data_IF_023108553228
#
_entry.id   IF_023108553228
#
_cell.length_a   1.000
_cell.length_b   1.000
_cell.length_c   1.000
_cell.angle_alpha   90.00
_cell.angle_beta   90.00
_cell.angle_gamma   90.00
#
_symmetry.space_group_name_H-M   'P 1'
#
loop_
_entity.id
_entity.type
_entity.pdbx_description
1 polymer ?
#
# COMPACT_ATOMS: atom_id res chain seq x y z
N UNK A 1 15.94 23.76 -11.45
CA UNK A 1 16.82 24.39 -10.01
C UNK A 1 16.32 23.38 -9.58
N UNK A 2 17.47 22.52 -9.09
CA UNK A 2 17.68 21.51 -7.65
C UNK A 2 17.71 22.62 -6.16
N UNK A 3 16.77 22.75 -5.62
CA UNK A 3 16.65 23.41 -4.20
C UNK A 3 15.25 23.02 -3.27
N UNK A 4 16.07 22.21 -2.34
CA UNK A 4 15.49 22.38 -1.02
C UNK A 4 13.74 21.69 -1.26
N UNK A 5 13.95 20.11 0.15
CA UNK A 5 13.20 19.66 0.64
C UNK A 5 11.86 19.57 0.08
N UNK A 6 11.82 18.67 -1.16
CA UNK A 6 10.58 17.68 -2.17
C UNK A 6 10.57 16.41 -1.36
N UNK A 7 10.69 16.40 0.16
CA UNK A 7 10.27 14.74 0.81
C UNK A 7 8.63 15.18 0.76
N UNK A 8 7.67 14.66 -0.32
CA UNK A 8 6.36 13.99 -0.31
C UNK A 8 6.36 13.10 -1.66
N UNK A 9 5.57 12.10 -1.27
CA UNK A 9 5.20 11.27 -2.45
C UNK A 9 5.98 10.09 -3.33
N UNK A 10 6.57 9.41 -3.16
CA UNK A 10 7.53 8.90 -3.59
C UNK A 10 7.69 6.95 -3.91
N UNK A 11 6.31 6.76 -3.13
CA UNK A 11 6.02 5.21 -3.04
C UNK A 11 4.70 4.94 -4.05
N UNK A 12 3.85 5.27 -4.96
CA UNK A 12 3.35 5.12 -6.25
C UNK A 12 4.75 4.68 -7.42
N UNK A 13 5.65 5.93 -7.37
CA UNK A 13 6.74 5.93 -8.35
C UNK A 13 7.95 5.00 -8.29
N UNK A 14 8.15 4.23 -6.92
CA UNK A 14 8.96 3.45 -6.45
C UNK A 14 8.47 2.34 -7.54
N UNK A 15 7.90 1.61 -8.16
CA UNK A 15 7.03 0.71 -9.13
C UNK A 15 7.28 0.58 -10.08
N UNK A 16 7.08 2.12 -10.60
CA UNK A 16 7.43 2.36 -12.28
C UNK A 16 9.17 1.61 -12.56
N UNK A 17 9.75 1.73 -11.07
CA UNK A 17 10.99 1.45 -11.59
C UNK A 17 11.42 0.11 -11.28
N UNK A 18 10.81 -0.97 -10.65
CA UNK A 18 10.74 -2.39 -10.93
C UNK A 18 10.60 -3.10 -12.34
N UNK A 19 9.48 -2.15 -13.10
CA UNK A 19 9.43 -2.49 -14.80
C UNK A 19 10.77 -2.41 -15.51
N UNK A 20 12.12 -2.13 -14.72
CA UNK A 20 13.21 -2.05 -14.97
C UNK A 20 14.15 -2.99 -14.53
N UNK A 21 13.90 -4.08 -14.06
CA UNK A 21 14.86 -5.12 -13.50
C UNK A 21 15.10 -6.14 -14.34
N UNK A 22 13.92 -6.09 -15.74
CA UNK A 22 13.73 -7.28 -16.36
C UNK A 22 15.22 -6.72 -16.91
N UNK A 23 15.68 -7.99 -17.59
CA UNK A 23 16.66 -7.86 -18.53
C UNK A 23 16.07 -7.13 -20.04
N UNK A 24 15.06 -7.00 -20.34
CA UNK A 24 14.39 -6.07 -21.10
C UNK A 24 14.52 -4.53 -20.88
N UNK A 25 14.91 -3.86 -21.73
CA UNK A 25 15.12 -2.73 -22.12
C UNK A 25 13.49 -2.29 -22.24
N UNK A 26 13.27 -0.37 -21.77
CA UNK A 26 11.98 0.04 -21.92
C UNK A 26 11.44 -0.16 -23.62
N UNK A 27 12.22 -0.50 -24.39
CA UNK A 27 11.61 -0.38 -25.45
C UNK A 27 11.15 -1.77 -25.66
N UNK A 28 11.14 -3.12 -24.47
CA UNK A 28 10.50 -4.17 -24.94
C UNK A 28 9.31 -4.34 -24.01
N UNK A 29 9.11 -3.25 -23.41
CA UNK A 29 7.48 -3.64 -22.69
C UNK A 29 6.35 -2.65 -23.97
N UNK A 30 7.11 -1.76 -24.95
CA UNK A 30 6.37 -1.08 -25.67
C UNK A 30 5.89 -2.39 -26.91
N UNK A 31 6.24 -3.57 -26.47
CA UNK A 31 6.23 -4.77 -27.67
C UNK A 31 5.30 -6.03 -26.69
N UNK A 32 4.84 -5.62 -25.41
CA UNK A 32 3.55 -6.66 -25.08
C UNK A 32 2.36 -5.41 -25.10
N UNK A 33 2.01 -5.44 -26.14
CA UNK A 33 0.76 -6.21 -27.01
C UNK A 33 -0.18 -5.21 -27.02
N UNK A 34 -1.39 -5.18 -27.81
CA UNK A 34 -2.64 -4.15 -27.89
C UNK A 34 -3.44 -4.45 -26.83
N UNK A 35 -4.23 -3.74 -26.14
CA UNK A 35 -5.40 -3.58 -25.41
C UNK A 35 -6.70 -4.75 -25.34
N UNK A 36 -6.62 -6.01 -25.94
CA UNK A 36 -6.74 -7.35 -25.93
C UNK A 36 -5.88 -8.10 -25.20
N UNK A 37 -4.61 -8.19 -24.55
CA UNK A 37 -3.48 -8.70 -23.73
C UNK A 37 -3.46 -8.37 -22.80
N UNK A 38 -3.66 -7.19 -22.38
CA UNK A 38 -4.05 -6.93 -20.60
C UNK A 38 -4.99 -7.64 -20.05
N UNK A 39 -5.99 -8.16 -20.47
CA UNK A 39 -7.44 -9.24 -19.69
C UNK A 39 -5.99 -10.11 -19.41
N UNK A 40 -5.65 -11.09 -19.93
CA UNK A 40 -5.04 -12.62 -20.33
C UNK A 40 -3.75 -12.03 -19.26
N UNK A 41 -3.44 -11.04 -18.45
CA UNK A 41 -2.46 -11.08 -18.18
C UNK A 41 -2.23 -10.86 -16.68
N UNK A 42 -3.83 -10.46 -15.95
CA UNK A 42 -3.67 -9.39 -15.30
C UNK A 42 -3.95 -11.01 -13.73
N UNK A 43 -4.04 -12.07 -14.09
CA UNK A 43 -4.02 -12.90 -12.75
C UNK A 43 -2.41 -13.39 -13.34
N UNK A 44 -1.62 -12.85 -13.45
CA UNK A 44 -0.30 -13.32 -13.98
C UNK A 44 0.61 -12.74 -12.52
N UNK A 45 1.30 -13.49 -11.65
CA UNK A 45 1.94 -13.41 -10.85
C UNK A 45 3.68 -12.43 -11.30
N UNK A 46 4.02 -11.22 -10.97
CA UNK A 46 4.95 -10.77 -10.95
C UNK A 46 6.90 -11.76 -10.85
N UNK A 47 6.90 -12.13 -11.82
CA UNK A 47 7.85 -13.37 -11.04
C UNK A 47 9.47 -13.07 -11.23
N UNK A 48 9.33 -11.54 -12.10
CA UNK A 48 10.52 -10.99 -12.72
C UNK A 48 11.48 -10.15 -12.02
N UNK A 49 10.63 -9.88 -10.11
CA UNK A 49 11.29 -9.17 -9.45
C UNK A 49 11.22 -9.82 -7.98
N UNK A 50 12.45 -9.77 -7.77
CA UNK A 50 12.51 -10.37 -6.79
C UNK A 50 11.58 -10.22 -5.51
N UNK A 51 10.90 -10.22 -4.56
CA UNK A 51 10.19 -10.41 -3.68
C UNK A 51 8.88 -10.47 -3.45
N UNK A 52 8.81 -10.01 -4.91
CA UNK A 52 6.83 -10.01 -5.73
C UNK A 52 6.44 -10.90 -6.26
N UNK A 53 6.93 -12.53 -6.53
CA UNK A 53 6.43 -13.17 -7.20
C UNK A 53 5.16 -13.92 -6.74
N UNK A 54 4.31 -13.08 -5.36
CA UNK A 54 3.18 -13.56 -4.86
C UNK A 54 2.56 -11.93 -5.14
N UNK A 55 2.76 -10.60 -5.93
CA UNK A 55 1.89 -9.88 -6.11
C UNK A 55 1.59 -10.00 -7.99
N UNK A 56 0.69 -9.46 -7.82
CA UNK A 56 -0.53 -10.04 -9.39
C UNK A 56 -0.14 -8.64 -10.40
N UNK A 57 -0.61 -8.96 -11.87
CA UNK A 57 -0.61 -7.54 -12.21
C UNK A 57 -1.68 -7.02 -12.00
N UNK A 58 -2.62 -7.28 -12.21
CA UNK A 58 -3.85 -6.29 -12.10
C UNK A 58 -3.65 -5.57 -9.90
N UNK A 59 -2.56 -5.80 -9.73
CA UNK A 59 -2.16 -5.01 -8.06
C UNK A 59 -1.64 -4.19 -8.29
N UNK A 60 -0.63 -3.58 -9.26
CA UNK A 60 -0.22 -2.82 -9.78
C UNK A 60 -0.95 -1.19 -9.43
N UNK A 61 -0.28 -0.28 -9.61
CA UNK A 61 -1.38 1.34 -9.37
C UNK A 61 -1.53 1.42 -10.87
N UNK A 62 -2.65 1.89 -11.32
CA UNK A 62 -2.96 2.43 -12.58
C UNK A 62 -2.12 3.32 -13.33
N UNK A 63 -1.85 3.26 -14.68
CA UNK A 63 -0.87 4.21 -14.88
C UNK A 63 0.47 3.65 -15.33
N UNK A 64 0.55 2.31 -14.39
CA UNK A 64 1.99 1.84 -14.60
C UNK A 64 1.64 0.62 -15.80
N UNK A 65 1.15 -0.20 -16.14
CA UNK A 65 0.79 -1.13 -16.84
C UNK A 65 -0.94 -1.01 -17.71
N UNK A 66 -1.89 -0.43 -17.20
CA UNK A 66 -3.22 -0.55 -17.50
C UNK A 66 -4.03 0.84 -16.86
N UNK A 67 -4.95 1.05 -17.60
CA UNK A 67 -5.68 2.26 -17.21
C UNK A 67 -5.22 3.06 -18.31
N UNK A 68 -5.39 4.93 -18.23
CA UNK A 68 -5.55 5.55 -19.23
C UNK A 68 -3.84 6.11 -19.49
N UNK A 69 -3.09 5.61 -19.81
CA UNK A 69 -1.31 5.74 -20.10
C UNK A 69 -1.06 6.57 -20.43
N UNK A 70 -2.30 7.57 -21.05
CA UNK A 70 -2.02 9.08 -22.05
C UNK A 70 -2.58 10.18 -21.35
N UNK A 71 -2.64 10.23 -19.77
CA UNK A 71 -3.17 10.90 -18.68
C UNK A 71 -1.81 12.19 -18.68
N UNK A 72 -1.72 12.82 -18.06
CA UNK A 72 -0.49 13.80 -17.57
C UNK A 72 0.08 12.91 -16.41
N UNK A 73 -1.24 12.14 -15.28
CA UNK A 73 0.26 11.99 -14.55
C UNK A 73 0.38 10.45 -14.44
N UNK A 74 -0.21 9.39 -15.26
CA UNK A 74 1.06 8.22 -15.46
C UNK A 74 2.39 8.88 -16.61
N UNK A 75 2.21 9.96 -17.43
CA UNK A 75 3.60 10.81 -18.00
C UNK A 75 4.65 10.98 -17.03
N UNK A 76 3.98 11.74 -16.06
CA UNK A 76 4.77 12.18 -15.28
C UNK A 76 5.51 11.09 -14.45
N UNK A 77 4.74 10.11 -13.84
CA UNK A 77 5.18 9.24 -13.30
C UNK A 77 6.80 8.07 -13.79
N UNK A 78 5.79 7.89 -15.38
CA UNK A 78 6.97 7.46 -16.06
C UNK A 78 8.55 8.38 -16.51
N UNK A 79 7.92 9.09 -16.27
CA UNK A 79 9.47 10.54 -16.21
C UNK A 79 10.19 10.51 -15.01
N UNK A 80 9.29 10.38 -14.05
CA UNK A 80 10.26 10.18 -12.81
C UNK A 80 11.06 9.15 -12.57
N UNK A 81 10.28 7.98 -12.78
CA UNK A 81 11.23 7.02 -12.71
C UNK A 81 12.37 7.05 -13.88
N UNK A 82 12.60 7.17 -14.94
CA UNK A 82 13.45 7.51 -15.47
C UNK A 82 14.66 8.32 -14.74
N UNK A 83 14.12 9.08 -14.16
CA UNK A 83 14.91 10.43 -13.30
C UNK A 83 15.54 9.49 -12.34
N UNK A 84 14.61 8.67 -11.46
CA UNK A 84 15.28 8.77 -10.15
C UNK A 84 16.76 8.29 -9.65
N UNK A 85 16.81 7.15 -10.99
CA UNK A 85 18.86 6.44 -11.11
C UNK A 85 19.36 7.65 -11.00
N UNK A 86 19.30 8.70 -11.59
CA UNK A 86 20.55 10.06 -11.46
C UNK A 86 20.91 10.83 -10.42
N UNK A 87 19.55 10.85 -9.24
CA UNK A 87 19.65 11.60 -8.26
C UNK A 87 20.95 11.25 -7.52
N UNK A 88 21.57 12.01 -6.44
CA UNK A 88 22.57 11.82 -6.11
C UNK A 88 22.13 10.98 -4.30
N UNK A 89 21.10 10.79 -4.18
CA UNK A 89 20.55 9.93 -3.34
C UNK A 89 18.58 10.23 -3.59
N UNK A 90 18.20 8.93 -3.47
CA UNK A 90 16.60 9.05 -3.23
C UNK A 90 16.23 8.51 -1.83
N UNK A 91 15.04 9.24 -1.33
CA UNK A 91 14.77 9.80 -0.18
C UNK A 91 13.11 9.03 -0.26
N UNK A 92 12.87 7.76 0.77
CA UNK A 92 11.92 7.29 1.11
C UNK A 92 11.06 7.10 2.12
N UNK A 93 10.11 7.20 2.31
CA UNK A 93 9.51 7.17 3.41
C UNK A 93 9.26 5.23 3.74
N UNK A 94 10.05 4.55 4.56
CA UNK A 94 9.86 3.27 5.04
C UNK A 94 11.61 3.03 5.41
N UNK A 95 11.47 1.88 5.87
CA UNK A 95 12.61 0.97 6.97
C UNK A 95 13.09 -0.10 5.82
N UNK A 96 14.74 -0.17 6.06
CA UNK A 96 15.36 -1.12 5.57
C UNK A 96 15.15 -2.82 5.85
N UNK A 97 14.41 -3.18 7.22
CA UNK A 97 14.35 -3.87 7.52
C UNK A 97 12.87 -4.91 7.03
N UNK A 98 12.14 -3.99 6.34
CA UNK A 98 10.20 -4.04 6.29
C UNK A 98 10.63 -5.33 5.69
N UNK A 99 11.55 -5.39 4.05
CA UNK A 99 11.80 -6.49 3.54
C UNK A 99 12.99 -6.06 2.80
N UNK A 100 14.13 -6.57 3.51
CA UNK A 100 15.59 -6.94 2.69
C UNK A 100 15.66 -7.03 1.23
N UNK A 101 14.89 -7.90 0.84
CA UNK A 101 15.10 -8.31 -0.76
C UNK A 101 14.45 -6.84 -1.48
N UNK A 102 13.45 -6.66 -1.22
CA UNK A 102 12.87 -5.41 -1.87
C UNK A 102 14.13 -4.00 -2.14
N UNK A 103 14.46 -4.10 -0.68
CA UNK A 103 15.29 -2.94 -0.33
C UNK A 103 16.68 -3.03 -1.40
N UNK A 104 17.50 -3.89 -1.08
CA UNK A 104 18.49 -4.36 -2.01
C UNK A 104 18.11 -4.32 -3.54
N UNK A 105 16.78 -4.66 -4.37
CA UNK A 105 17.13 -4.65 -5.65
C UNK A 105 16.80 -3.09 -5.54
N UNK A 106 15.96 -1.69 -4.42
CA UNK A 106 15.73 -0.86 -4.61
C UNK A 106 17.61 0.13 -4.67
N UNK A 107 18.29 -0.51 -3.79
CA UNK A 107 19.59 -0.21 -3.42
C UNK A 107 20.38 -0.31 -4.48
N UNK A 108 20.41 -1.19 -5.47
CA UNK A 108 21.05 -1.51 -6.75
C UNK A 108 20.63 -0.50 -8.12
N UNK A 109 19.43 0.29 -7.72
CA UNK A 109 19.00 0.59 -9.20
C UNK A 109 19.44 2.34 -8.49
N UNK A 110 19.59 3.03 -7.27
CA UNK A 110 19.93 4.03 -7.09
C UNK A 110 21.66 4.51 -6.71
N UNK A 111 22.16 5.57 -6.69
CA UNK A 111 24.03 5.94 -6.22
C UNK A 111 23.96 5.90 -4.69
N UNK A 112 22.05 6.17 -4.33
CA UNK A 112 22.29 6.41 -3.01
C UNK A 112 20.54 6.38 -2.59
N UNK A 113 20.08 5.22 -1.82
CA UNK A 113 18.82 5.28 -0.95
C UNK A 113 18.82 5.64 0.36
N UNK A 114 17.94 6.24 0.73
CA UNK A 114 17.65 6.67 2.32
C UNK A 114 16.58 6.39 2.50
N UNK A 115 15.87 5.54 3.54
CA UNK A 115 15.03 4.60 4.64
C UNK A 115 14.19 6.10 5.40
N UNK A 116 13.66 6.89 5.40
CA UNK A 116 13.42 7.96 6.06
C UNK A 116 12.41 7.66 6.61
N UNK A 117 11.64 7.33 8.01
CA UNK A 117 10.45 7.15 8.44
C UNK A 117 9.80 8.33 9.08
N UNK A 118 8.73 8.83 8.31
CA UNK A 118 8.03 10.34 8.80
C UNK A 118 6.54 9.89 9.39
N UNK A 119 6.34 10.00 10.08
CA UNK A 119 4.87 9.78 10.80
C UNK A 119 3.61 11.00 11.26
N UNK A 120 4.23 12.25 10.56
CA UNK A 120 3.65 13.37 11.20
C UNK A 120 2.31 13.67 9.82
N UNK A 121 1.36 12.93 10.79
CA UNK A 121 -0.58 13.31 10.57
C UNK A 121 -0.73 13.84 9.15
N UNK A 122 -0.93 13.35 8.11
CA UNK A 122 -1.42 14.24 6.87
C UNK A 122 -3.03 14.48 6.68
N UNK A 123 -4.12 14.92 7.94
CA UNK A 123 -5.42 15.20 7.82
C UNK A 123 -6.09 14.82 6.65
N UNK A 124 -6.58 13.59 6.36
CA UNK A 124 -8.08 13.88 5.40
C UNK A 124 -9.03 14.33 5.92
N UNK A 125 -10.05 15.08 5.82
CA UNK A 125 -10.82 15.57 6.65
C UNK A 125 -12.10 15.65 5.43
N UNK A 126 -12.97 14.88 6.00
CA UNK A 126 -14.23 14.18 5.00
C UNK A 126 -15.22 14.55 6.12
N UNK A 127 -16.53 15.47 5.63
CA UNK A 127 -17.31 15.52 6.26
C UNK A 127 -18.45 13.65 6.05
N UNK A 128 -19.00 13.09 6.83
CA UNK A 128 -19.44 11.63 6.48
C UNK A 128 -20.76 11.52 7.41
N UNK A 129 -21.08 12.81 7.97
CA UNK A 129 -21.94 12.76 9.10
C UNK A 129 -23.60 12.05 7.69
N UNK A 130 -23.80 12.52 6.76
CA UNK A 130 -24.94 12.17 5.89
C UNK A 130 -24.83 10.75 5.62
N UNK A 131 -23.50 10.14 5.69
CA UNK A 131 -23.40 8.61 5.39
C UNK A 131 -23.90 7.74 6.23
N UNK A 132 -24.43 8.25 7.48
CA UNK A 132 -24.42 7.34 8.89
C UNK A 132 -25.96 7.36 9.17
N UNK A 133 -26.16 6.02 9.33
CA UNK A 133 -27.93 5.45 9.34
C UNK A 133 -28.18 6.13 10.17
N UNK A 134 -29.38 6.76 10.64
CA UNK A 134 -30.29 7.71 11.94
C UNK A 134 -30.09 6.85 12.77
N UNK A 135 -30.08 7.25 13.62
CA UNK A 135 -29.67 6.93 15.09
C UNK A 135 -28.39 6.03 15.46
N UNK A 136 -27.64 5.21 14.30
CA UNK A 136 -26.74 4.76 14.53
C UNK A 136 -25.41 5.59 15.85
N UNK A 137 -25.10 6.73 16.14
CA UNK A 137 -24.26 7.28 16.92
C UNK A 137 -24.95 6.88 17.97
N UNK A 138 -26.53 7.17 18.60
CA UNK A 138 -27.13 6.92 19.52
C UNK A 138 -27.18 5.45 20.47
N UNK A 139 -27.18 4.60 19.46
CA UNK A 139 -26.84 3.67 19.47
C UNK A 139 -26.09 2.81 20.03
N UNK A 140 -24.31 3.81 19.65
CA UNK A 140 -23.37 2.94 19.73
C UNK A 140 -22.25 3.92 20.71
N UNK A 141 -23.21 4.72 21.09
CA UNK A 141 -22.03 6.07 21.76
C UNK A 141 -21.38 4.85 23.02
N UNK A 142 -21.93 4.18 23.80
CA UNK A 142 -21.05 3.64 24.51
C UNK A 142 -19.81 2.35 24.11
N UNK A 143 -19.72 2.23 23.15
CA UNK A 143 -18.80 1.16 22.57
C UNK A 143 -18.57 1.27 21.27
N UNK A 144 -18.72 2.70 21.20
CA UNK A 144 -17.85 3.30 20.08
C UNK A 144 -17.51 5.02 19.54
N UNK A 145 -16.88 5.45 19.10
CA UNK A 145 -16.41 6.38 18.66
C UNK A 145 -16.11 6.83 17.28
N UNK A 146 -17.33 7.50 16.47
CA UNK A 146 -17.04 8.12 15.14
C UNK A 146 -16.50 9.80 15.49
N UNK A 147 -15.16 10.24 14.46
CA UNK A 147 -14.87 11.45 14.69
C UNK A 147 -14.40 11.58 13.66
N UNK A 148 -14.25 13.14 13.04
CA UNK A 148 -13.72 13.93 11.60
C UNK A 148 -12.40 13.51 11.34
N UNK A 149 -11.36 13.06 12.82
CA UNK A 149 -10.04 12.95 12.86
C UNK A 149 -9.96 12.29 13.99
N UNK A 150 -8.54 11.67 14.18
CA UNK A 150 -7.94 11.00 15.18
C UNK A 150 -6.79 10.99 15.30
N UNK A 151 -6.20 11.03 16.62
CA UNK A 151 -4.75 11.11 16.66
C UNK A 151 -4.22 9.62 16.34
N UNK A 152 -4.35 8.86 15.14
CA UNK A 152 -4.33 7.80 14.52
C UNK A 152 -2.91 6.62 14.99
N UNK A 153 -1.30 7.54 14.52
CA UNK A 153 -0.11 7.44 15.31
C UNK A 153 -0.17 6.87 17.48
N UNK A 154 -1.22 7.83 17.98
CA UNK A 154 -1.31 7.51 18.92
C UNK A 154 -2.32 5.86 19.26
N UNK A 155 -3.49 6.08 18.56
CA UNK A 155 -4.32 5.30 19.12
C UNK A 155 -3.76 3.97 18.42
N UNK A 156 -3.43 3.64 17.05
CA UNK A 156 -2.07 2.55 16.91
C UNK A 156 -1.19 1.93 17.54
N UNK A 157 -0.66 2.88 19.01
CA UNK A 157 0.41 2.23 19.81
C UNK A 157 -0.69 2.27 21.24
N UNK A 158 -1.68 2.35 21.24
CA UNK A 158 -2.68 2.31 22.18
C UNK A 158 -2.77 0.37 22.42
N UNK A 159 -2.33 -0.44 23.37
CA UNK A 159 -2.41 -1.71 23.65
C UNK A 159 -3.60 -2.23 23.65
N UNK A 160 -5.02 -1.64 23.66
CA UNK A 160 -6.39 -2.12 23.61
C UNK A 160 -7.25 -2.13 21.98
N UNK A 161 -6.08 -1.72 21.07
CA UNK A 161 -6.35 -2.24 19.73
C UNK A 161 -5.86 -2.99 19.01
N UNK A 162 -7.14 -3.92 19.08
CA UNK A 162 -6.84 -5.40 18.49
C UNK A 162 -6.64 -5.38 16.87
N UNK A 163 -6.97 -4.33 16.00
CA UNK A 163 -7.14 -4.64 14.52
C UNK A 163 -7.29 -3.54 13.95
N UNK A 164 -6.67 -3.07 12.81
CA UNK A 164 -6.78 -1.79 12.19
C UNK A 164 -7.50 -1.96 10.74
N UNK A 165 -8.62 -1.64 10.17
CA UNK A 165 -9.50 -1.69 9.40
C UNK A 165 -8.55 -0.53 8.22
N UNK A 166 -8.03 -0.45 7.64
CA UNK A 166 -7.81 0.25 6.48
C UNK A 166 -7.60 0.18 5.14
N UNK A 167 -7.26 1.48 4.32
CA UNK A 167 -7.40 1.39 2.58
C UNK A 167 -5.72 0.78 2.33
N UNK A 168 -4.97 0.87 3.11
CA UNK A 168 -3.82 0.35 2.46
C UNK A 168 -2.87 1.05 2.66
N UNK A 169 -3.04 2.31 2.85
CA UNK A 169 -2.10 3.73 2.23
C UNK A 169 -0.90 3.62 3.12
N UNK A 170 0.18 3.71 2.73
CA UNK A 170 1.55 3.02 3.16
C UNK A 170 2.00 3.53 4.17
N UNK A 171 1.49 4.71 4.39
CA UNK A 171 2.16 5.79 6.15
C UNK A 171 1.33 4.75 6.95
N UNK A 172 0.10 4.59 6.57
CA UNK A 172 -1.01 4.14 7.48
C UNK A 172 -0.88 2.39 7.79
N UNK A 173 0.15 1.70 6.71
CA UNK A 173 1.09 0.71 6.86
C UNK A 173 1.99 0.61 7.99
N UNK A 174 2.67 1.34 7.71
CA UNK A 174 4.13 1.81 8.57
C UNK A 174 3.75 2.50 10.14
N UNK A 175 2.65 3.08 10.41
CA UNK A 175 1.70 3.49 11.66
C UNK A 175 1.45 1.99 12.11
N UNK A 176 0.59 1.02 11.81
CA UNK A 176 0.08 -0.25 12.16
C UNK A 176 1.30 -1.20 12.47
N UNK A 177 2.45 -1.37 11.46
CA UNK A 177 3.85 -2.51 11.98
C UNK A 177 4.54 -1.14 13.22
N UNK A 178 4.51 0.05 13.50
CA UNK A 178 4.84 0.73 14.50
C UNK A 178 4.37 -0.15 15.53
N UNK A 179 2.76 -0.16 15.41
CA UNK A 179 2.24 -0.36 16.58
C UNK A 179 1.87 -1.77 16.68
N UNK A 180 2.09 -2.85 16.36
CA UNK A 180 2.10 -3.83 16.29
C UNK A 180 0.99 -4.65 16.07
N UNK A 181 -0.26 -3.83 15.43
CA UNK A 181 -1.73 -4.12 14.96
C UNK A 181 -1.67 -4.94 13.85
N UNK A 182 -2.85 -6.05 13.63
CA UNK A 182 -2.89 -6.33 12.62
C UNK A 182 -4.06 -5.70 11.71
N UNK A 183 -3.68 -5.73 10.39
CA UNK A 183 -4.22 -4.89 9.45
C UNK A 183 -5.51 -5.62 8.89
N UNK A 184 -6.40 -4.96 8.47
CA UNK A 184 -7.27 -5.36 7.65
C UNK A 184 -7.73 -4.57 6.53
N UNK A 185 -7.72 -5.03 4.99
CA UNK A 185 -7.33 -4.10 4.27
C UNK A 185 -8.16 -3.87 2.84
N UNK A 186 -8.60 -2.77 2.74
CA UNK A 186 -9.47 -2.60 1.63
C UNK A 186 -8.93 -1.49 0.81
N UNK A 187 -8.60 -1.95 -0.20
CA UNK A 187 -8.18 -1.01 -1.18
C UNK A 187 -8.90 0.03 -1.76
N UNK A 188 -8.60 1.09 -2.08
CA UNK A 188 -9.83 1.54 -3.65
C UNK A 188 -8.98 2.10 -4.46
N UNK A 189 -7.75 3.02 -4.66
CA UNK A 189 -7.04 3.57 -5.79
C UNK A 189 -5.41 3.89 -5.39
N UNK A 190 -4.64 3.55 -6.90
CA UNK A 190 -3.23 3.88 -6.50
C UNK A 190 -2.42 2.75 -5.81
N UNK A 191 -1.39 2.74 -5.17
CA UNK A 191 -0.35 1.93 -4.47
C UNK A 191 -1.33 0.90 -3.35
N UNK A 192 -3.09 1.26 -3.34
CA UNK A 192 -3.49 0.84 -1.90
C UNK A 192 -3.72 -0.98 -2.20
N UNK A 193 -3.94 -1.88 -3.20
CA UNK A 193 -4.08 -2.77 -4.48
C UNK A 193 -2.84 -3.46 -3.56
N UNK A 194 -1.75 -2.75 -4.33
CA UNK A 194 -0.21 -3.22 -4.08
C UNK A 194 0.35 -3.61 -2.50
N UNK A 195 -0.38 -2.50 -1.89
CA UNK A 195 0.37 -2.51 -0.16
C UNK A 195 -0.40 -3.75 0.40
N UNK A 196 -2.07 -3.71 -0.05
CA UNK A 196 -2.97 -5.04 0.41
C UNK A 196 -2.14 -6.07 0.69
N UNK A 197 -1.82 -6.34 -1.17
CA UNK A 197 -1.33 -7.75 -1.69
C UNK A 197 0.38 -7.89 -0.83
N UNK A 198 0.88 -6.84 -0.30
CA UNK A 198 2.08 -7.48 0.37
C UNK A 198 1.97 -7.42 1.54
N UNK A 199 0.70 -6.75 2.46
CA UNK A 199 0.36 -7.05 3.86
C UNK A 199 -0.13 -8.25 4.09
N UNK A 200 -0.79 -8.85 2.89
CA UNK A 200 -1.58 -10.11 2.86
C UNK A 200 -0.84 -11.21 2.52
N UNK A 201 0.18 -11.37 1.63
CA UNK A 201 0.68 -12.67 1.00
C UNK A 201 1.93 -12.57 0.93
N UNK A 202 2.79 -11.45 1.39
CA UNK A 202 4.30 -10.78 1.38
C UNK A 202 4.55 -11.01 2.82
N UNK A 203 4.33 -10.70 3.71
CA UNK A 203 4.08 -10.09 5.19
C UNK A 203 3.61 -10.84 5.97
N UNK A 204 2.38 -11.35 5.21
CA UNK A 204 1.41 -12.09 6.40
C UNK A 204 0.91 -11.15 7.56
N UNK A 205 0.92 -10.17 7.68
CA UNK A 205 0.18 -9.49 8.97
C UNK A 205 -1.00 -8.84 8.62
N UNK A 206 -1.63 -9.49 7.81
CA UNK A 206 -3.24 -8.85 7.74
C UNK A 206 -4.15 -9.41 6.68
N UNK A 207 -4.95 -9.08 6.27
CA UNK A 207 -5.99 -9.96 5.57
C UNK A 207 -6.27 -8.85 4.52
N UNK A 208 -6.32 -8.89 3.17
CA UNK A 208 -7.28 -8.07 2.21
C UNK A 208 -8.54 -8.53 2.49
N UNK A 209 -9.47 -7.49 2.20
CA UNK A 209 -11.00 -7.87 1.48
C UNK A 209 -10.67 -7.17 0.23
N UNK A 210 -11.48 -8.48 -0.50
CA UNK A 210 -10.85 -8.58 -2.21
C UNK A 210 -11.68 -8.00 -3.18
N UNK A 211 -13.13 -7.94 -2.40
CA UNK A 211 -14.49 -7.78 -3.01
C UNK A 211 -14.84 -6.00 -3.17
N UNK A 212 -14.90 -5.49 -3.75
CA UNK A 212 -15.42 -3.67 -3.97
C UNK A 212 -16.43 -3.55 -3.38
N UNK A 213 -17.24 -4.32 -2.53
CA UNK A 213 -18.68 -4.01 -1.46
C UNK A 213 -18.00 -4.74 -0.62
N UNK A 214 -17.89 -4.22 0.11
CA UNK A 214 -17.66 -5.36 1.56
C UNK A 214 -19.34 -5.25 2.17
N UNK A 215 -19.35 -7.15 2.41
CA UNK A 215 -20.12 -7.41 2.96
C UNK A 215 -20.50 -7.35 4.44
N UNK A 216 -21.42 -7.57 5.20
CA UNK A 216 -21.22 -7.64 6.70
C UNK A 216 -20.95 -8.89 7.13
N UNK A 217 -21.10 -9.79 6.42
CA UNK A 217 -20.69 -11.43 7.01
C UNK A 217 -19.07 -11.60 6.71
N UNK A 218 -18.52 -11.11 5.47
CA UNK A 218 -17.16 -10.90 5.07
C UNK A 218 -16.22 -10.08 6.04
N UNK A 219 -17.00 -8.85 7.00
CA UNK A 219 -16.49 -8.04 7.78
C UNK A 219 -16.65 -8.68 9.17
N UNK A 220 -17.76 -9.67 9.44
CA UNK A 220 -17.52 -10.27 10.66
C UNK A 220 -16.50 -11.49 10.77
N UNK A 221 -16.44 -12.17 9.44
CA UNK A 221 -15.60 -13.03 9.69
C UNK A 221 -14.20 -12.55 9.47
N UNK A 222 -13.79 -11.67 8.69
CA UNK A 222 -11.90 -11.18 8.31
C UNK A 222 -12.18 -10.81 10.64
N UNK A 223 -12.99 -9.97 11.21
CA UNK A 223 -12.99 -9.87 12.33
C UNK A 223 -12.89 -11.23 13.02
N UNK A 224 -13.45 -11.71 12.90
CA UNK A 224 -13.29 -13.19 14.35
C UNK A 224 -11.93 -13.35 13.57
N UNK A 225 -11.33 -13.37 12.18
CA UNK A 225 -10.14 -14.67 11.98
C UNK A 225 -9.16 -13.40 12.62
N UNK A 226 -9.15 -11.84 12.47
CA UNK A 226 -8.03 -11.38 13.22
C UNK A 226 -7.99 -11.24 15.14
N UNK A 227 -9.43 -11.17 15.06
CA UNK A 227 -9.77 -10.58 16.73
C UNK A 227 -9.31 -11.78 18.04
N UNK A 228 -10.10 -13.15 17.02
CA UNK A 228 -10.25 -14.16 17.87
C UNK A 228 -9.84 -15.40 17.86
N UNK A 229 -9.45 -15.72 16.24
CA UNK A 229 -8.97 -17.04 15.75
C UNK A 229 -7.60 -16.78 15.66
N UNK A 230 -6.97 -18.26 15.63
CA UNK A 230 -5.23 -18.71 16.00
C UNK A 230 -4.61 -17.78 15.10
N UNK A 231 -5.29 -17.87 13.75
CA UNK A 231 -4.48 -16.75 12.79
C UNK A 231 -4.04 -15.22 13.44
N UNK A 232 -4.61 -14.68 13.71
CA UNK A 232 -4.66 -13.46 14.26
C UNK A 232 -3.69 -13.39 15.50
N UNK A 233 -3.74 -14.35 16.52
CA UNK A 233 -2.23 -14.44 16.85
C UNK A 233 -0.92 -14.87 16.23
N UNK A 234 -0.81 -15.30 14.99
CA UNK A 234 -0.20 -15.57 14.37
C UNK A 234 0.51 -14.54 13.90
N UNK A 235 -0.38 -13.06 13.13
CA UNK A 235 0.26 -12.39 12.55
C UNK A 235 0.25 -11.49 13.75
N UNK A 236 -0.31 -11.44 15.22
CA UNK A 236 0.30 -10.68 16.25
C UNK A 236 1.82 -10.73 16.14
N UNK A 237 1.94 -11.78 16.61
CA UNK A 237 3.52 -12.38 16.34
C UNK A 237 4.24 -11.84 15.47
N UNK A 238 3.96 -12.11 14.45
CA UNK A 238 4.53 -11.49 13.26
C UNK A 238 5.04 -10.19 13.12
N UNK A 239 4.08 -9.32 13.50
CA UNK A 239 4.07 -7.91 13.12
C UNK A 239 4.69 -7.01 14.22
N UNK A 240 4.71 -7.71 15.13
CA UNK A 240 5.16 -7.00 17.22
C UNK A 240 4.36 -7.64 18.02
#
# INVERSE_FOLDING_TARGET
>A
MADERGVLRLLSSLWSLCSHSSPLNPISLDKLLPIKVILEYEKEPLKLIPGLSSVLVKDLPEGVLFGNLELEFPKMLHNMSRMLPKATAVCVNSFEEIDPTITNVLKSNFKELLCVVDFHSSGLSGNTEELIPRGFLARKAERGRIVPWSPQKQVLAHKSVGAFVTHSGWKSVCESIAGGVPMICRPFFGDQALNTRIVEDVWGIGFGIKSGVISQDEMISVLERTLVGDEGKKIRNKIG
#
